data_IF_315226529004
#
_entry.id   IF_315226529004
#
_cell.length_a   1.000
_cell.length_b   1.000
_cell.length_c   1.000
_cell.angle_alpha   90.00
_cell.angle_beta   90.00
_cell.angle_gamma   90.00
#
_symmetry.space_group_name_H-M   'P 1'
#
loop_
_entity.id
_entity.type
_entity.pdbx_description
1 polymer ?
#
# COMPACT_ATOMS: atom_id res chain seq x y z
N UNK A 1 17.23 13.76 -24.03
CA UNK A 1 15.55 13.42 -24.04
C UNK A 1 15.22 12.72 -24.69
N UNK A 2 15.05 11.24 -24.22
CA UNK A 2 14.80 9.82 -24.64
C UNK A 2 13.06 10.07 -24.59
N UNK A 3 12.98 9.86 -25.61
CA UNK A 3 11.45 9.35 -26.05
C UNK A 3 11.67 7.80 -26.11
N UNK A 4 10.39 7.96 -24.70
CA UNK A 4 10.12 6.25 -24.75
C UNK A 4 9.40 6.04 -26.07
N UNK A 5 10.51 5.32 -26.74
CA UNK A 5 9.60 4.69 -28.64
C UNK A 5 8.53 3.58 -27.58
N UNK A 6 7.48 3.67 -27.06
CA UNK A 6 6.44 2.61 -26.62
C UNK A 6 5.99 1.95 -27.67
N UNK A 7 5.87 0.92 -27.87
CA UNK A 7 5.56 -0.60 -28.99
C UNK A 7 3.99 -0.23 -29.37
N UNK A 8 3.42 1.31 -28.88
CA UNK A 8 2.28 1.68 -29.29
C UNK A 8 2.31 3.25 -30.02
N UNK A 9 3.35 3.46 -30.40
CA UNK A 9 3.51 4.26 -31.28
C UNK A 9 3.19 3.97 -32.88
N UNK A 10 2.80 3.15 -33.42
CA UNK A 10 2.45 2.48 -34.59
C UNK A 10 1.15 2.61 -34.57
N UNK A 11 0.30 3.02 -34.25
CA UNK A 11 -1.27 2.78 -34.15
C UNK A 11 -1.76 3.70 -32.85
N UNK A 12 -2.77 4.17 -33.61
CA UNK A 12 -4.21 4.97 -32.53
C UNK A 12 -4.93 3.37 -31.55
N UNK A 13 -4.73 2.78 -32.53
CA UNK A 13 -5.40 1.04 -31.03
C UNK A 13 -4.44 1.58 -30.24
N UNK A 14 -5.56 1.37 -28.85
CA UNK A 14 -4.83 0.97 -27.59
C UNK A 14 -4.38 -0.26 -27.66
N UNK A 15 -3.18 -0.42 -27.07
CA UNK A 15 -1.78 -1.61 -26.46
C UNK A 15 -2.77 -2.41 -26.19
N UNK A 16 -3.39 -3.45 -26.20
CA UNK A 16 -3.67 -4.57 -25.20
C UNK A 16 -2.53 -5.40 -24.59
N UNK A 17 -1.47 -4.91 -25.21
CA UNK A 17 0.02 -5.49 -24.39
C UNK A 17 0.14 -4.86 -23.28
N UNK A 18 0.31 -3.50 -23.35
CA UNK A 18 0.38 -2.95 -22.23
C UNK A 18 -0.84 -2.68 -21.51
N UNK A 19 -1.84 -2.54 -21.85
CA UNK A 19 -2.97 -3.06 -20.60
C UNK A 19 -2.92 -4.52 -19.53
N UNK A 20 -2.65 -5.27 -20.04
CA UNK A 20 -2.78 -6.66 -19.47
C UNK A 20 -0.98 -6.48 -18.66
N UNK A 21 -0.07 -6.00 -18.90
CA UNK A 21 1.05 -5.59 -18.14
C UNK A 21 0.64 -4.73 -16.84
N UNK A 22 -0.24 -3.55 -17.30
CA UNK A 22 -1.03 -3.23 -15.93
C UNK A 22 -1.78 -3.59 -15.17
N UNK A 23 -2.76 -4.63 -15.99
CA UNK A 23 -3.29 -5.68 -15.34
C UNK A 23 -4.37 -4.87 -14.55
N UNK A 24 -4.90 -3.80 -14.86
CA UNK A 24 -6.34 -3.29 -14.43
C UNK A 24 -7.36 -3.66 -16.09
N UNK A 25 -8.14 -4.45 -15.71
CA UNK A 25 -8.96 -4.99 -16.23
C UNK A 25 -10.15 -3.77 -16.62
N UNK A 26 -10.61 -3.79 -17.52
CA UNK A 26 -11.59 -2.44 -18.02
C UNK A 26 -11.11 -1.00 -18.20
N UNK A 27 -9.41 -0.88 -17.90
CA UNK A 27 -8.72 0.69 -18.19
C UNK A 27 -7.92 0.14 -19.22
N UNK A 28 -7.56 1.49 -20.16
CA UNK A 28 -6.54 1.29 -20.94
C UNK A 28 -5.61 1.90 -20.44
N UNK A 29 -3.81 1.85 -20.36
CA UNK A 29 -2.59 2.55 -20.46
C UNK A 29 -2.84 3.65 -21.37
N UNK A 30 -3.02 5.00 -21.02
CA UNK A 30 -2.65 6.10 -21.82
C UNK A 30 -1.04 6.11 -22.15
N UNK A 31 -0.01 6.55 -20.85
CA UNK A 31 0.92 6.67 -20.84
C UNK A 31 1.25 6.36 -20.06
N UNK A 32 3.36 6.00 -19.92
CA UNK A 32 3.84 5.28 -18.72
C UNK A 32 5.25 6.34 -18.68
N UNK A 33 5.11 7.26 -18.12
CA UNK A 33 6.33 7.61 -17.18
C UNK A 33 7.08 7.75 -16.38
N UNK A 34 8.52 7.21 -16.26
CA UNK A 34 9.59 6.93 -15.12
C UNK A 34 9.70 8.27 -14.99
N UNK A 35 9.36 8.55 -13.49
CA UNK A 35 10.45 9.95 -12.74
C UNK A 35 11.45 9.13 -12.08
N UNK A 36 11.95 10.38 -11.27
CA UNK A 36 13.39 9.39 -10.42
C UNK A 36 12.46 9.03 -8.84
N UNK A 37 11.44 9.54 -8.67
CA UNK A 37 10.53 9.15 -7.16
C UNK A 37 9.64 8.05 -7.59
N UNK A 38 8.72 7.39 -9.01
CA UNK A 38 8.26 6.94 -9.10
C UNK A 38 7.94 6.71 -10.65
N UNK A 39 6.80 5.50 -10.82
CA UNK A 39 6.25 5.23 -12.25
C UNK A 39 4.90 5.81 -12.41
N UNK A 40 4.49 6.58 -12.91
CA UNK A 40 3.62 7.32 -13.22
C UNK A 40 2.88 6.75 -14.04
N UNK A 41 1.06 6.28 -14.30
CA UNK A 41 0.73 5.60 -15.68
C UNK A 41 -0.65 6.51 -15.10
N UNK A 42 -1.05 6.71 -16.72
CA UNK A 42 -2.05 7.85 -17.38
C UNK A 42 -3.13 6.46 -17.55
N UNK A 43 -4.38 6.46 -16.81
CA UNK A 43 -5.07 5.65 -17.48
C UNK A 43 -6.62 5.71 -17.72
N UNK A 44 -7.34 5.36 -18.52
CA UNK A 44 -9.18 5.52 -18.38
C UNK A 44 -9.40 4.46 -18.85
N UNK A 45 -10.68 4.53 -18.48
CA UNK A 45 -11.69 3.20 -18.95
C UNK A 45 -11.85 3.01 -19.87
N UNK A 46 -12.14 1.60 -19.98
CA UNK A 46 -12.63 1.34 -21.83
C UNK A 46 -13.92 1.52 -22.27
N UNK A 47 -14.81 1.58 -21.12
CA UNK A 47 -16.20 2.34 -21.63
C UNK A 47 -16.20 3.21 -22.63
N UNK A 48 -16.96 3.34 -23.22
CA UNK A 48 -17.36 4.63 -24.09
C UNK A 48 -18.61 5.21 -23.49
N UNK A 49 -19.04 4.30 -23.24
CA UNK A 49 -20.94 4.93 -23.01
C UNK A 49 -21.24 4.31 -21.67
N UNK A 50 -21.74 5.75 -20.60
CA UNK A 50 -22.33 5.18 -19.33
C UNK A 50 -24.17 5.42 -18.92
N UNK A 51 -25.07 4.60 -18.41
CA UNK A 51 -26.34 4.76 -18.49
C UNK A 51 -26.16 5.74 -16.96
N UNK A 52 -27.26 6.60 -17.33
CA UNK A 52 -27.23 7.56 -16.15
C UNK A 52 -28.29 6.52 -14.40
N UNK A 53 -26.93 6.59 -13.67
CA UNK A 53 -27.87 5.87 -12.34
C UNK A 53 -28.93 6.10 -11.77
N UNK A 54 -29.58 6.86 -11.94
CA UNK A 54 -31.64 7.78 -11.44
C UNK A 54 -32.48 7.37 -12.72
N UNK A 55 -31.95 6.97 -14.24
CA UNK A 55 -33.15 6.70 -15.00
C UNK A 55 -32.56 5.72 -16.29
N UNK A 56 -31.44 5.15 -16.62
CA UNK A 56 -30.71 4.15 -17.11
C UNK A 56 -30.74 4.57 -18.17
N UNK A 57 -31.13 6.05 -18.92
CA UNK A 57 -30.97 6.20 -19.92
C UNK A 57 -28.86 6.63 -20.42
N UNK A 58 -28.76 6.81 -21.87
CA UNK A 58 -27.24 6.66 -22.12
C UNK A 58 -27.38 8.43 -22.15
N UNK A 59 -26.25 8.38 -21.08
CA UNK A 59 -25.38 9.95 -21.14
C UNK A 59 -24.16 10.24 -22.04
N UNK A 60 -24.54 11.27 -22.33
CA UNK A 60 -23.05 11.96 -23.25
C UNK A 60 -22.20 12.35 -21.87
N UNK A 61 -21.00 12.49 -22.90
CA UNK A 61 -19.54 13.06 -22.00
C UNK A 61 -19.61 14.14 -22.37
N UNK A 62 -18.97 14.87 -20.52
CA UNK A 62 -18.69 16.11 -20.15
C UNK A 62 -17.45 16.75 -19.82
N UNK A 63 -16.56 16.15 -20.53
CA UNK A 63 -14.98 16.03 -20.27
C UNK A 63 -14.65 15.24 -18.94
N UNK A 64 -13.15 15.74 -18.86
CA UNK A 64 -12.49 14.52 -17.89
C UNK A 64 -11.84 15.54 -16.80
N UNK A 65 -11.79 14.39 -15.73
CA UNK A 65 -11.02 14.97 -14.66
C UNK A 65 -9.77 14.05 -14.51
N UNK A 66 -8.15 14.35 -13.48
CA UNK A 66 -7.70 13.62 -13.07
C UNK A 66 -7.44 13.32 -11.82
N UNK A 67 -7.79 12.23 -11.12
CA UNK A 67 -7.17 11.51 -9.93
C UNK A 67 -6.45 10.97 -9.77
N UNK A 68 -5.19 11.05 -8.84
CA UNK A 68 -4.22 10.25 -8.30
C UNK A 68 -4.54 9.68 -7.23
N UNK A 69 -4.34 8.06 -7.82
CA UNK A 69 -3.72 7.64 -6.28
C UNK A 69 -2.89 6.29 -6.96
N UNK A 70 -2.48 6.51 -5.33
CA UNK A 70 -1.40 5.05 -5.23
C UNK A 70 -1.40 4.09 -5.08
N UNK A 71 -0.50 3.03 -6.31
CA UNK A 71 -0.89 1.98 -6.50
C UNK A 71 -0.09 1.38 -5.52
N UNK A 72 0.37 -0.28 -5.66
CA UNK A 72 1.08 -1.19 -4.95
C UNK A 72 2.54 -1.27 -5.90
N UNK A 73 3.70 -1.23 -5.19
CA UNK A 73 4.89 -0.74 -6.01
C UNK A 73 5.18 -1.94 -6.79
N UNK A 74 5.62 -1.46 -7.89
CA UNK A 74 5.98 -2.64 -9.06
C UNK A 74 7.39 -2.33 -9.33
N UNK A 75 8.06 -3.37 -9.73
CA UNK A 75 9.76 -3.95 -9.02
C UNK A 75 10.49 -3.08 -8.52
N UNK A 76 10.24 -2.84 -7.16
CA UNK A 76 10.85 -1.65 -6.62
C UNK A 76 10.84 -0.75 -6.39
N UNK A 77 9.72 0.03 -7.46
CA UNK A 77 9.13 1.42 -7.88
C UNK A 77 8.01 1.52 -7.36
N UNK A 78 8.24 3.03 -6.64
CA UNK A 78 6.49 3.23 -6.01
C UNK A 78 5.68 3.76 -7.85
N UNK A 79 3.93 3.39 -7.54
CA UNK A 79 3.69 3.47 -8.63
C UNK A 79 2.25 4.73 -8.28
N UNK A 80 1.70 5.43 -9.36
CA UNK A 80 1.19 6.17 -9.31
C UNK A 80 0.81 6.17 -10.34
N UNK A 81 -0.59 6.25 -10.04
CA UNK A 81 -1.87 6.49 -11.57
C UNK A 81 -2.52 7.68 -11.49
N UNK A 82 -2.44 7.96 -12.35
CA UNK A 82 -3.58 9.04 -12.92
C UNK A 82 -4.53 8.40 -13.68
N UNK A 83 -6.09 8.57 -12.89
CA UNK A 83 -6.83 8.46 -13.83
C UNK A 83 -7.66 9.29 -14.44
N UNK A 84 -7.74 9.28 -15.82
CA UNK A 84 -9.02 10.18 -16.34
C UNK A 84 -10.18 9.83 -16.23
N UNK A 85 -10.44 10.32 -15.35
CA UNK A 85 -12.36 10.07 -14.89
C UNK A 85 -13.26 10.75 -16.37
N UNK A 86 -14.31 9.95 -16.33
CA UNK A 86 -14.91 10.83 -16.97
C UNK A 86 -16.04 11.30 -16.59
N UNK A 87 -16.65 12.31 -16.97
CA UNK A 87 -17.84 13.20 -16.46
C UNK A 87 -19.18 13.19 -17.42
N UNK A 88 -19.92 12.67 -17.02
CA UNK A 88 -21.22 12.42 -18.16
C UNK A 88 -22.48 13.83 -17.45
N UNK A 89 -23.14 13.57 -18.54
CA UNK A 89 -24.55 14.31 -18.41
C UNK A 89 -25.85 13.40 -18.71
N UNK A 90 -26.77 13.48 -17.47
CA UNK A 90 -27.97 12.92 -18.63
C UNK A 90 -28.83 14.12 -19.10
N UNK A 91 -29.60 13.42 -20.14
CA UNK A 91 -30.26 14.71 -20.93
C UNK A 91 -31.92 14.54 -21.11
N UNK A 92 -32.11 13.73 -20.25
CA UNK A 92 -33.61 13.26 -19.75
C UNK A 92 -34.06 14.35 -18.80
N UNK A 93 -35.12 15.47 -18.92
CA UNK A 93 -35.60 16.30 -18.61
C UNK A 93 -36.37 15.79 -17.44
N UNK A 94 -36.81 14.78 -17.05
CA UNK A 94 -37.37 14.39 -15.85
C UNK A 94 -36.55 14.09 -14.80
N UNK A 95 -35.48 13.59 -15.10
CA UNK A 95 -34.28 12.95 -14.61
C UNK A 95 -33.92 13.68 -13.25
N UNK A 96 -33.75 13.77 -11.89
CA UNK A 96 -33.04 14.52 -11.04
C UNK A 96 -31.50 14.60 -11.10
N UNK A 97 -30.64 13.74 -11.72
CA UNK A 97 -29.56 13.29 -12.05
C UNK A 97 -29.08 14.00 -13.32
N UNK A 98 -28.50 15.38 -13.20
CA UNK A 98 -28.00 16.42 -14.35
C UNK A 98 -26.74 15.92 -14.43
N UNK A 99 -25.49 15.74 -13.93
CA UNK A 99 -24.15 15.45 -13.81
C UNK A 99 -23.81 14.31 -12.62
N UNK A 100 -23.25 13.50 -13.18
CA UNK A 100 -22.28 12.78 -12.40
C UNK A 100 -21.07 11.95 -13.11
N UNK A 101 -20.13 11.65 -12.04
CA UNK A 101 -18.85 10.82 -12.61
C UNK A 101 -19.08 9.58 -12.70
N UNK A 102 -17.83 9.31 -13.76
CA UNK A 102 -17.36 7.47 -13.54
C UNK A 102 -16.68 7.44 -12.19
N UNK A 103 -16.93 5.77 -11.64
CA UNK A 103 -17.06 5.51 -10.51
C UNK A 103 -16.55 3.83 -10.63
N UNK A 104 -15.35 3.66 -10.23
CA UNK A 104 -14.65 2.23 -10.49
C UNK A 104 -13.92 1.66 -9.31
N UNK A 105 -14.95 0.80 -8.30
CA UNK A 105 -14.22 0.75 -6.96
C UNK A 105 -13.04 -0.93 -6.80
N UNK A 106 -12.68 -1.11 -8.38
CA UNK A 106 -11.91 -1.91 -8.57
C UNK A 106 -10.41 -1.02 -8.36
N UNK A 107 -10.44 0.10 -8.94
CA UNK A 107 -9.20 0.82 -8.76
C UNK A 107 -9.07 1.90 -7.78
N UNK A 108 -10.63 2.39 -7.14
CA UNK A 108 -10.39 2.92 -5.52
C UNK A 108 -11.41 3.43 -4.96
N UNK A 109 -11.72 3.34 -3.84
CA UNK A 109 -13.17 3.83 -3.34
C UNK A 109 -13.03 5.49 -3.48
N UNK A 110 -14.19 6.22 -3.26
CA UNK A 110 -14.58 7.51 -3.55
C UNK A 110 -13.35 8.20 -2.57
N UNK A 111 -12.81 8.98 -2.83
CA UNK A 111 -11.86 10.12 -2.00
C UNK A 111 -10.48 9.31 -1.23
N UNK A 112 -10.35 7.74 -2.03
CA UNK A 112 -9.24 6.93 -1.70
C UNK A 112 -8.15 7.81 -2.10
N UNK A 113 -6.80 7.83 -1.28
CA UNK A 113 -5.65 8.20 -1.80
C UNK A 113 -5.08 6.75 -2.35
N UNK A 114 -5.37 5.28 -1.91
CA UNK A 114 -4.45 4.48 -2.22
C UNK A 114 -5.52 3.57 -2.92
N UNK A 115 -4.68 3.03 -4.21
CA UNK A 115 -5.74 1.85 -4.73
C UNK A 115 -6.17 0.71 -4.34
N UNK A 116 -7.65 -0.31 -4.47
CA UNK A 116 -7.29 -1.31 -4.05
C UNK A 116 -6.18 -2.29 -4.20
N UNK A 117 -5.48 -2.17 -5.29
CA UNK A 117 -4.13 -3.06 -5.27
C UNK A 117 -3.08 -2.84 -4.21
N UNK A 118 -3.06 -1.00 -3.80
CA UNK A 118 -2.29 -1.05 -3.02
C UNK A 118 -2.42 -1.44 -1.65
N UNK A 119 -4.39 -1.07 -1.32
CA UNK A 119 -4.76 -1.92 0.24
C UNK A 119 -3.99 -3.62 -0.45
N UNK A 120 -4.88 -4.17 -0.92
CA UNK A 120 -4.52 -5.59 -0.84
C UNK A 120 -3.02 -5.92 -0.97
N UNK A 121 -2.07 -5.20 -1.22
CA UNK A 121 -0.88 -5.67 -1.39
C UNK A 121 -0.16 -4.91 0.18
N UNK A 122 -0.86 -4.17 0.54
CA UNK A 122 0.22 -3.37 1.84
C UNK A 122 -0.35 -4.79 3.16
N UNK A 123 -1.81 -4.92 2.78
CA UNK A 123 -2.77 -5.97 3.74
C UNK A 123 -1.71 -7.48 3.87
N UNK A 124 -1.38 -7.87 2.30
CA UNK A 124 -0.12 -9.11 2.13
C UNK A 124 1.18 -9.08 3.00
N UNK A 125 1.56 -7.83 3.10
CA UNK A 125 2.85 -7.65 3.67
C UNK A 125 2.57 -7.30 5.19
N UNK A 126 1.40 -7.45 5.67
CA UNK A 126 1.60 -7.63 7.13
C UNK A 126 1.10 -8.58 7.77
N UNK A 127 0.00 -9.71 6.68
CA UNK A 127 0.09 -10.82 7.34
C UNK A 127 0.97 -11.91 7.25
N UNK A 128 2.22 -11.93 6.10
CA UNK A 128 2.58 -13.06 5.45
C UNK A 128 4.42 -12.29 5.46
N UNK A 129 4.42 -11.34 5.98
CA UNK A 129 6.03 -10.65 5.62
C UNK A 129 5.89 -10.16 7.00
N UNK A 130 5.39 -9.94 7.82
CA UNK A 130 5.43 -9.31 9.42
C UNK A 130 5.44 -8.05 8.88
N UNK A 131 5.45 -7.29 7.90
CA UNK A 131 5.88 -5.66 7.17
C UNK A 131 4.57 -4.49 8.74
N UNK A 132 6.01 -3.65 8.95
CA UNK A 132 4.79 -2.46 9.62
C UNK A 132 4.64 -1.47 9.07
N UNK A 133 3.17 -0.92 9.38
CA UNK A 133 2.98 0.19 8.55
C UNK A 133 3.63 1.25 8.76
N UNK A 134 4.51 1.81 9.25
CA UNK A 134 5.51 2.77 8.69
C UNK A 134 6.46 1.93 7.31
N UNK A 135 7.57 0.88 7.49
CA UNK A 135 7.91 0.88 6.18
C UNK A 135 6.60 0.12 4.85
N UNK A 136 5.71 -0.14 5.19
CA UNK A 136 4.61 0.12 4.03
C UNK A 136 4.70 1.54 3.48
N UNK A 137 4.42 3.07 4.71
CA UNK A 137 3.81 4.17 4.11
C UNK A 137 5.48 4.35 3.35
N UNK A 138 6.66 4.25 3.86
CA UNK A 138 7.81 4.77 3.35
C UNK A 138 7.71 3.70 1.67
N UNK A 139 7.79 2.67 1.44
CA UNK A 139 7.52 1.93 -0.07
C UNK A 139 6.35 2.45 -0.67
N UNK A 140 5.20 3.17 -0.28
CA UNK A 140 4.06 3.15 -1.10
C UNK A 140 4.60 5.00 -1.27
N UNK A 141 4.99 5.61 -0.75
CA UNK A 141 5.69 7.29 -0.54
C UNK A 141 3.73 7.82 0.14
N UNK A 142 3.72 7.30 1.15
CA UNK A 142 2.27 7.55 1.90
C UNK A 142 2.46 7.99 3.10
N UNK A 143 1.86 8.60 3.62
CA UNK A 143 2.11 8.78 5.28
C UNK A 143 1.25 7.66 5.73
N UNK A 144 1.92 7.36 7.35
CA UNK A 144 1.51 6.48 8.03
C UNK A 144 -0.01 6.30 8.20
N UNK A 145 -0.19 7.64 8.58
CA UNK A 145 -1.78 7.89 8.83
C UNK A 145 -2.55 7.23 7.44
N UNK A 146 -2.23 7.98 6.58
CA UNK A 146 -2.81 7.48 5.17
C UNK A 146 -3.17 6.11 4.85
N UNK A 147 -1.75 5.28 5.41
CA UNK A 147 -1.99 3.53 4.92
C UNK A 147 -2.70 3.04 6.14
N UNK A 148 -2.48 3.44 7.28
CA UNK A 148 -3.58 2.93 8.04
C UNK A 148 -5.03 2.81 8.26
N UNK A 149 -5.33 4.54 7.80
CA UNK A 149 -7.09 4.47 8.11
C UNK A 149 -7.51 4.10 6.40
N UNK A 150 -6.79 3.79 5.54
CA UNK A 150 -7.09 2.76 4.35
C UNK A 150 -7.21 1.29 4.61
N UNK A 151 -6.68 1.01 4.94
CA UNK A 151 -6.46 -0.70 5.22
C UNK A 151 -6.63 -0.81 6.36
N UNK A 152 -7.35 -0.27 7.77
CA UNK A 152 -7.98 -0.77 8.83
C UNK A 152 -9.55 -1.56 8.71
N UNK A 153 -10.50 -0.39 7.65
CA UNK A 153 -11.55 -1.28 7.79
C UNK A 153 -11.73 -2.71 6.66
N UNK A 154 -10.58 -3.06 6.15
CA UNK A 154 -10.70 -4.31 5.13
C UNK A 154 -10.07 -5.29 6.55
N UNK A 155 -9.08 -4.91 7.42
CA UNK A 155 -8.43 -5.62 8.38
C UNK A 155 -9.56 -5.80 9.44
N UNK A 156 -10.72 -4.93 9.72
CA UNK A 156 -11.45 -5.07 10.62
C UNK A 156 -12.53 -6.08 10.33
N UNK A 157 -13.02 -6.08 8.64
CA UNK A 157 -13.53 -7.38 8.41
C UNK A 157 -13.25 -8.90 8.63
N UNK A 158 -12.03 -8.55 8.07
CA UNK A 158 -10.82 -9.95 8.27
C UNK A 158 -11.16 -9.95 9.53
N UNK A 159 -10.77 -9.11 10.91
CA UNK A 159 -10.79 -9.76 12.06
C UNK A 159 -12.13 -10.19 12.73
N UNK A 160 -13.70 -9.69 12.17
CA UNK A 160 -14.86 -9.86 12.59
C UNK A 160 -15.51 -11.04 12.45
N UNK A 161 -14.31 -11.53 11.18
CA UNK A 161 -14.92 -13.03 10.66
C UNK A 161 -14.85 -14.20 11.17
N UNK A 162 -16.00 -14.60 11.76
CA UNK A 162 -15.86 -16.12 12.81
C UNK A 162 -15.16 -16.85 11.88
N UNK A 163 -15.18 -17.15 10.45
CA UNK A 163 -14.16 -18.22 10.34
C UNK A 163 -13.04 -17.97 10.34
N UNK A 164 -12.47 -16.97 10.20
CA UNK A 164 -11.00 -16.54 10.85
C UNK A 164 -10.33 -18.36 11.87
N UNK A 165 -10.95 -18.51 12.75
CA UNK A 165 -10.56 -19.64 13.47
C UNK A 165 -10.61 -21.11 13.31
N UNK A 166 -11.49 -20.95 11.95
CA UNK A 166 -11.86 -22.29 11.43
C UNK A 166 -10.77 -23.17 11.21
N UNK A 167 -10.44 -24.63 11.73
CA UNK A 167 -9.37 -24.87 11.94
C UNK A 167 -8.21 -24.93 12.65
N UNK A 168 -7.96 -24.04 13.67
CA UNK A 168 -7.08 -23.46 14.96
C UNK A 168 -7.65 -24.60 15.76
N UNK A 169 -6.83 -25.26 16.53
CA UNK A 169 -6.45 -26.37 17.03
C UNK A 169 -5.86 -25.77 18.63
N UNK A 170 -4.93 -25.11 18.45
CA UNK A 170 -4.53 -24.20 19.58
C UNK A 170 -3.50 -23.33 19.33
N UNK A 171 -4.25 -22.10 20.78
CA UNK A 171 -3.72 -21.01 20.63
C UNK A 171 -3.33 -20.61 21.68
N UNK A 172 -2.28 -20.15 21.54
CA UNK A 172 -0.97 -19.24 22.65
C UNK A 172 -1.56 -18.30 22.59
N UNK A 173 -1.58 -17.70 24.50
CA UNK A 173 -1.58 -16.09 24.83
C UNK A 173 -0.36 -16.04 25.55
N UNK A 174 -0.08 -14.50 24.53
CA UNK A 174 1.18 -14.19 25.32
C UNK A 174 0.84 -12.68 25.86
N UNK A 175 1.00 -12.61 27.47
CA UNK A 175 0.40 -11.67 28.23
C UNK A 175 1.78 -10.18 28.44
N UNK A 176 1.70 -9.67 27.35
CA UNK A 176 2.52 -8.35 27.12
C UNK A 176 1.42 -7.41 28.06
N UNK A 177 2.30 -7.46 29.32
CA UNK A 177 2.01 -5.78 30.82
C UNK A 177 2.59 -4.71 29.69
N UNK A 178 1.78 -4.02 29.48
CA UNK A 178 1.93 -2.78 29.02
C UNK A 178 2.19 -1.78 30.22
N UNK A 179 3.03 -1.40 30.72
CA UNK A 179 3.09 -0.46 31.91
C UNK A 179 3.01 0.90 31.10
N UNK A 180 2.05 1.57 31.64
CA UNK A 180 1.83 2.95 30.92
C UNK A 180 2.80 3.30 32.27
N UNK A 181 3.85 3.79 32.30
CA UNK A 181 4.68 4.58 33.43
C UNK A 181 3.77 6.25 33.12
N UNK A 182 2.90 6.57 33.89
CA UNK A 182 2.77 7.78 34.13
C UNK A 182 3.91 8.68 34.57
N UNK A 183 4.15 9.71 33.43
CA UNK A 183 5.02 10.52 33.54
C UNK A 183 4.48 11.28 34.89
N UNK A 184 3.61 11.36 35.40
CA UNK A 184 3.14 12.43 36.07
C UNK A 184 3.41 11.77 37.58
N UNK A 185 4.02 10.58 37.70
CA UNK A 185 4.09 10.85 39.46
C UNK A 185 5.72 10.78 39.34
N UNK A 186 6.45 11.92 39.52
CA UNK A 186 7.35 11.97 39.89
C UNK A 186 7.69 12.54 41.25
N UNK A 187 7.61 11.17 41.79
CA UNK A 187 7.81 10.84 43.28
C UNK A 187 9.28 11.77 43.86
N UNK A 188 9.80 12.09 45.11
CA UNK A 188 10.84 12.36 45.20
C UNK A 188 12.23 11.50 44.98
N UNK A 189 13.46 11.49 43.99
CA UNK A 189 14.37 10.87 44.25
C UNK A 189 14.38 9.83 45.29
N UNK A 190 14.56 8.85 45.61
CA UNK A 190 15.41 8.11 46.70
C UNK A 190 17.11 7.89 45.85
N UNK A 191 17.66 8.83 47.15
CA UNK A 191 19.31 9.04 47.03
C UNK A 191 19.34 7.03 47.66
N UNK A 192 19.85 6.53 46.47
CA UNK A 192 20.67 5.27 46.76
C UNK A 192 21.90 5.92 47.59
N UNK A 193 22.30 5.56 49.23
CA UNK A 193 23.28 5.73 49.40
C UNK A 193 24.10 4.48 48.86
N UNK A 194 25.88 4.48 48.00
CA UNK A 194 26.88 3.91 47.77
C UNK A 194 27.34 3.25 49.45
N UNK A 195 27.21 2.15 49.26
CA UNK A 195 27.60 1.10 50.48
C UNK A 195 28.88 0.98 49.90
N UNK A 196 29.97 0.29 51.14
CA UNK A 196 31.48 0.42 51.14
C UNK A 196 32.01 -0.77 49.78
N UNK A 197 32.76 -0.41 48.70
CA UNK A 197 33.35 -1.43 48.23
C UNK A 197 34.19 -2.52 49.01
N UNK A 198 33.89 -3.69 48.77
CA UNK A 198 34.48 -5.14 49.46
C UNK A 198 34.93 -5.23 47.88
N UNK A 199 35.97 -5.29 47.33
CA UNK A 199 37.01 -6.00 46.41
C UNK A 199 37.41 -7.59 46.90
N UNK A 200 36.28 -8.34 45.92
CA UNK A 200 37.00 -9.58 46.08
C UNK A 200 37.89 -9.79 44.87
N UNK A 201 38.89 -10.14 45.03
CA UNK A 201 39.80 -10.38 43.98
C UNK A 201 39.76 -11.84 43.57
N UNK A 202 39.47 -12.42 41.95
CA UNK A 202 39.61 -13.67 41.62
C UNK A 202 40.73 -13.73 40.49
N UNK A 203 41.54 -14.14 40.26
CA UNK A 203 42.24 -14.21 39.26
C UNK A 203 42.09 -15.79 38.47
N UNK A 204 41.97 -15.29 37.22
CA UNK A 204 41.45 -16.23 36.36
C UNK A 204 42.44 -15.82 35.01
N UNK A 205 43.60 -17.10 34.74
CA UNK A 205 44.38 -17.14 34.03
C UNK A 205 44.24 -17.29 32.37
N UNK A 206 44.84 -17.31 31.34
CA UNK A 206 43.93 -17.47 29.86
C UNK A 206 44.49 -18.81 29.53
N UNK A 207 43.32 -19.29 29.16
CA UNK A 207 42.98 -20.58 28.31
C UNK A 207 43.39 -20.50 27.38
N UNK A 208 43.87 -21.34 26.47
CA UNK A 208 44.16 -21.03 24.94
C UNK A 208 43.32 -22.20 24.34
N UNK A 209 43.01 -21.02 23.38
CA UNK A 209 41.93 -21.94 22.14
C UNK A 209 43.05 -22.84 21.04
N UNK A 210 42.40 -24.07 20.29
CA UNK A 210 42.78 -24.44 19.61
C UNK A 210 42.73 -23.70 17.78
N UNK A 211 43.85 -23.61 17.32
CA UNK A 211 43.74 -22.98 15.97
C UNK A 211 43.25 -24.01 14.87
N UNK A 212 42.17 -23.36 13.92
CA UNK A 212 41.54 -23.88 12.85
C UNK A 212 42.51 -23.31 11.82
N UNK A 213 42.87 -24.60 11.04
CA UNK A 213 43.20 -24.55 9.72
C UNK A 213 42.83 -24.12 8.21
N UNK A 214 43.30 -23.08 7.63
CA UNK A 214 42.93 -22.56 6.24
C UNK A 214 43.52 -23.37 5.49
N UNK A 215 42.57 -24.56 4.81
CA UNK A 215 43.28 -24.52 3.53
C UNK A 215 42.34 -24.39 2.12
N UNK A 216 43.27 -23.64 1.36
CA UNK A 216 42.63 -22.94 -0.04
C UNK A 216 42.34 -24.44 -0.43
N UNK A 217 41.08 -24.02 -1.63
CA UNK A 217 41.11 -24.45 -3.17
C UNK A 217 41.09 -23.55 -3.99
N UNK A 218 42.15 -23.33 -5.22
CA UNK A 218 41.24 -22.72 -6.17
C UNK A 218 40.85 -23.53 -7.09
N UNK A 219 40.15 -23.38 -7.76
CA UNK A 219 39.99 -23.65 -8.93
C UNK A 219 38.59 -22.50 -9.72
#
# INVERSE_FOLDING_TARGET
>A
MFHPECCCSVSLDRCRRCDLLVGLVGFHLMSAVRTPDALVLDIESCDRFAGCPGCGVITQGRGRMVVEVIDAPWAGVRVRIRWFIRRWMCRERTCRIVTFIEKNHLVCAARARLGMRAIRWAIRQLRFEGAAILGLARQLGATWNTVRSQINPCLQVASDDPARFAGVRVLGVDEHVWHHQDRRRRGPRAHWHRGPDTRVGSSHGPVAGPGVERTGHRV
#
